data_IF_583941922720
#
_entry.id   IF_583941922720
#
_cell.length_a   1.000
_cell.length_b   1.000
_cell.length_c   1.000
_cell.angle_alpha   90.00
_cell.angle_beta   90.00
_cell.angle_gamma   90.00
#
_symmetry.space_group_name_H-M   'P 1'
#
loop_
_entity.id
_entity.type
_entity.pdbx_description
1 polymer ?
#
# COMPACT_ATOMS: atom_id res chain seq x y z
N UNK A 1 -14.22 -12.79 -11.69
CA UNK A 1 -14.59 -14.33 -10.84
C UNK A 1 -13.87 -15.59 -11.19
N UNK A 2 -13.78 -16.07 -12.30
CA UNK A 2 -13.45 -17.31 -12.38
C UNK A 2 -11.60 -17.71 -11.71
N UNK A 3 -11.15 -16.65 -12.37
CA UNK A 3 -9.50 -16.51 -12.28
C UNK A 3 -9.64 -16.37 -10.41
N UNK A 4 -10.24 -15.46 -9.89
CA UNK A 4 -10.32 -15.31 -8.68
C UNK A 4 -10.44 -16.77 -7.33
N UNK A 5 -11.69 -17.28 -8.17
CA UNK A 5 -12.06 -18.69 -7.19
C UNK A 5 -10.55 -19.36 -7.68
N UNK A 6 -10.11 -19.64 -8.52
CA UNK A 6 -8.89 -20.37 -9.61
C UNK A 6 -7.57 -20.29 -7.99
N UNK A 7 -7.34 -18.66 -8.20
CA UNK A 7 -6.39 -18.26 -7.49
C UNK A 7 -6.38 -18.50 -6.44
N UNK A 8 -7.58 -18.48 -5.50
CA UNK A 8 -8.37 -18.77 -4.02
C UNK A 8 -7.77 -19.81 -3.68
N UNK A 9 -8.11 -21.00 -4.62
CA UNK A 9 -8.42 -22.59 -4.44
C UNK A 9 -6.42 -22.87 -4.44
N UNK A 10 -5.69 -22.41 -5.37
CA UNK A 10 -4.75 -22.90 -5.26
C UNK A 10 -3.23 -22.03 -4.27
N UNK A 11 -4.16 -20.92 -3.64
CA UNK A 11 -3.22 -20.33 -2.22
C UNK A 11 -3.98 -20.99 -1.01
N UNK A 12 -5.34 -21.62 -1.33
CA UNK A 12 -5.55 -22.45 -0.06
C UNK A 12 -4.41 -23.96 -0.13
N UNK A 13 -4.62 -24.81 -1.01
CA UNK A 13 -4.24 -25.79 -1.24
C UNK A 13 -2.22 -25.78 -0.95
N UNK A 14 -1.79 -24.14 -1.60
CA UNK A 14 -0.20 -24.31 -1.46
C UNK A 14 0.06 -24.08 0.37
N UNK A 15 -0.86 -23.18 1.06
CA UNK A 15 -0.95 -23.06 2.41
C UNK A 15 -1.28 -24.11 3.40
N UNK A 16 -1.98 -25.32 2.79
CA UNK A 16 -2.57 -26.52 3.53
C UNK A 16 -1.12 -27.59 3.17
N UNK A 17 -0.43 -27.45 1.70
CA UNK A 17 0.83 -28.29 1.70
C UNK A 17 1.48 -27.84 2.17
N UNK A 18 1.98 -26.48 2.99
CA UNK A 18 3.07 -25.94 3.41
C UNK A 18 2.68 -25.88 5.18
N UNK A 19 1.83 -26.20 5.76
CA UNK A 19 1.03 -26.34 6.92
C UNK A 19 1.07 -25.16 7.37
N UNK A 20 1.03 -24.48 7.03
CA UNK A 20 0.77 -22.81 7.54
C UNK A 20 -0.22 -22.53 8.36
N UNK A 21 -0.47 -21.71 9.36
CA UNK A 21 -0.96 -21.80 10.28
C UNK A 21 -2.27 -20.40 9.90
N UNK A 22 -2.99 -19.88 10.84
CA UNK A 22 -3.53 -18.74 10.92
C UNK A 22 -2.10 -17.35 11.16
N UNK A 23 -2.38 -16.44 10.09
CA UNK A 23 -1.23 -15.41 10.00
C UNK A 23 -2.11 -14.39 8.86
N UNK A 24 -1.01 -13.04 8.54
CA UNK A 24 -1.22 -12.28 7.33
C UNK A 24 -0.05 -13.01 6.33
N UNK A 25 -0.75 -13.14 5.51
CA UNK A 25 -0.03 -13.78 4.04
C UNK A 25 0.02 -12.21 3.21
N UNK A 26 0.96 -11.91 2.63
CA UNK A 26 1.16 -11.28 1.27
C UNK A 26 1.39 -11.72 0.15
N UNK A 27 0.58 -12.19 -0.58
CA UNK A 27 0.67 -13.05 -1.86
C UNK A 27 1.09 -12.37 -3.33
N UNK A 28 2.34 -12.14 -3.59
CA UNK A 28 2.06 -11.60 -5.06
C UNK A 28 1.75 -12.36 -6.08
N UNK A 29 0.68 -12.11 -6.78
CA UNK A 29 0.28 -12.92 -7.97
C UNK A 29 0.06 -12.34 -9.92
N UNK A 30 0.87 -13.08 -10.63
CA UNK A 30 0.23 -12.27 -12.09
C UNK A 30 -0.58 -12.98 -13.14
N UNK A 31 -1.56 -12.46 -13.22
CA UNK A 31 -2.29 -12.91 -14.44
C UNK A 31 -1.42 -13.28 -16.17
N UNK A 32 -1.44 -14.33 -16.76
CA UNK A 32 -0.90 -14.81 -17.89
C UNK A 32 -1.16 -14.47 -19.13
N UNK A 33 -1.22 -14.20 -20.03
CA UNK A 33 -1.76 -13.59 -21.01
C UNK A 33 -2.96 -14.67 -21.88
N UNK A 34 -2.81 -15.91 -21.31
CA UNK A 34 -3.76 -16.99 -21.66
C UNK A 34 -4.74 -17.08 -20.47
N UNK A 35 -4.88 -15.80 -19.66
CA UNK A 35 -5.58 -15.74 -18.42
C UNK A 35 -5.76 -16.53 -17.45
N UNK A 36 -4.42 -17.53 -17.08
CA UNK A 36 -4.36 -18.49 -16.12
C UNK A 36 -3.39 -17.56 -14.86
N UNK A 37 -4.45 -17.81 -14.06
CA UNK A 37 -3.51 -17.02 -12.27
C UNK A 37 -2.71 -18.01 -12.04
N UNK A 38 -1.51 -16.77 -11.49
CA UNK A 38 0.09 -17.74 -11.20
C UNK A 38 0.45 -17.06 -9.78
N UNK A 39 0.33 -17.57 -8.82
CA UNK A 39 1.33 -17.54 -7.66
C UNK A 39 2.98 -17.24 -7.48
N UNK A 40 3.36 -15.85 -7.51
CA UNK A 40 4.45 -15.47 -7.92
C UNK A 40 5.49 -15.65 -6.05
N UNK A 41 4.85 -15.18 -5.73
CA UNK A 41 5.87 -15.26 -4.16
C UNK A 41 4.58 -14.89 -2.84
N UNK A 42 4.92 -16.11 -2.14
CA UNK A 42 3.94 -16.26 -0.62
C UNK A 42 4.96 -16.17 0.19
N UNK A 43 4.63 -14.54 1.17
CA UNK A 43 5.49 -13.81 2.51
C UNK A 43 4.11 -13.80 3.86
N UNK A 44 4.70 -14.82 5.24
CA UNK A 44 3.94 -14.97 5.79
C UNK A 44 4.06 -13.45 6.60
N UNK A 45 3.85 -11.85 6.20
CA UNK A 45 3.51 -11.01 6.42
C UNK A 45 2.64 -10.37 6.30
N UNK A 46 2.12 -8.86 6.53
CA UNK A 46 1.82 -7.77 5.95
C UNK A 46 2.07 -7.62 4.54
N UNK A 47 1.71 -6.64 3.70
CA UNK A 47 2.26 -6.24 2.81
C UNK A 47 3.19 -5.18 2.80
N UNK A 48 3.88 -4.43 1.72
CA UNK A 48 5.17 -3.58 2.52
C UNK A 48 4.15 -2.22 2.32
N UNK A 49 5.30 -1.68 3.07
CA UNK A 49 4.73 0.34 3.10
C UNK A 49 3.65 0.10 3.79
N UNK A 50 2.52 1.22 3.63
CA UNK A 50 1.27 1.50 4.74
C UNK A 50 0.09 0.36 4.34
N UNK A 51 0.48 -0.80 3.66
CA UNK A 51 -0.93 -1.24 3.05
C UNK A 51 -1.63 -1.87 3.78
N UNK A 52 -1.46 -2.44 4.78
CA UNK A 52 -2.57 -2.54 6.14
C UNK A 52 -3.38 -1.33 6.59
N UNK A 53 -2.45 -0.53 7.04
CA UNK A 53 -3.29 1.03 7.02
C UNK A 53 -4.49 1.17 6.10
N UNK A 54 -3.61 1.58 4.90
CA UNK A 54 -4.52 1.76 4.24
C UNK A 54 -5.82 0.65 3.91
N UNK A 55 -5.83 -0.59 4.32
CA UNK A 55 -6.67 -1.26 3.88
C UNK A 55 -7.96 -1.00 5.07
N UNK A 56 -7.49 -0.81 6.52
CA UNK A 56 -7.82 -0.38 7.27
C UNK A 56 -8.72 0.75 7.16
N UNK A 57 -8.27 1.83 6.93
CA UNK A 57 -9.40 3.14 6.30
C UNK A 57 -10.14 2.56 5.21
N UNK A 58 -9.83 2.33 4.48
CA UNK A 58 -10.65 1.88 2.94
C UNK A 58 -11.68 0.37 3.85
N UNK A 59 -11.74 0.29 4.58
CA UNK A 59 -12.78 -1.27 4.53
C UNK A 59 -12.91 -1.39 6.67
N UNK A 60 -12.20 -0.67 7.34
CA UNK A 60 -12.34 -0.71 8.41
C UNK A 60 -11.97 -2.33 9.35
N UNK A 61 -11.02 -2.68 8.63
CA UNK A 61 -10.75 -4.08 8.81
C UNK A 61 -9.26 -3.95 9.07
N UNK A 62 -8.96 -4.15 10.33
CA UNK A 62 -7.85 -3.65 11.17
C UNK A 62 -7.02 -5.24 11.12
N UNK A 63 -5.87 -5.64 9.79
CA UNK A 63 -5.32 -6.59 10.25
C UNK A 63 -3.48 -6.40 10.97
N UNK A 64 -3.84 -5.53 10.59
CA UNK A 64 -2.44 -4.88 12.31
C UNK A 64 -2.44 -5.92 13.96
N UNK A 65 -3.89 -5.49 14.22
CA UNK A 65 -4.25 -5.90 15.73
C UNK A 65 -4.63 -7.33 14.94
N UNK A 66 -5.32 -7.80 14.01
CA UNK A 66 -5.67 -9.08 13.93
C UNK A 66 -4.24 -9.87 13.94
N UNK A 67 -3.23 -9.47 13.18
CA UNK A 67 -1.61 -9.77 13.24
C UNK A 67 -1.10 -10.60 14.96
N UNK A 68 -0.88 -9.10 15.71
CA UNK A 68 -0.66 -9.01 16.96
C UNK A 68 -1.46 -10.79 17.76
N UNK A 69 -2.95 -10.24 17.73
CA UNK A 69 -3.44 -11.50 18.56
C UNK A 69 -3.13 -12.34 17.99
N UNK A 70 -3.02 -12.97 16.65
CA UNK A 70 -2.90 -14.28 16.17
C UNK A 70 -1.40 -14.83 16.73
N UNK A 71 -0.60 -14.19 16.60
CA UNK A 71 1.06 -13.82 17.22
C UNK A 71 0.70 -14.15 18.74
N UNK A 72 -0.23 -14.26 19.39
CA UNK A 72 -0.26 -14.34 21.03
C UNK A 72 -1.29 -15.28 21.51
N UNK A 73 -1.52 -16.15 20.25
CA UNK A 73 -2.34 -17.11 20.39
C UNK A 73 -3.94 -17.23 20.59
N UNK A 74 -4.10 -15.61 20.30
CA UNK A 74 -6.00 -15.55 20.49
C UNK A 74 -6.86 -15.87 19.43
N UNK A 75 -7.61 -16.10 19.37
CA UNK A 75 -8.53 -16.54 17.92
C UNK A 75 -9.06 -15.26 17.46
N UNK A 76 -8.53 -15.19 16.04
CA UNK A 76 -8.70 -14.23 15.06
C UNK A 76 -9.99 -14.83 13.80
N UNK A 77 -11.31 -14.43 14.26
CA UNK A 77 -12.47 -15.01 13.77
C UNK A 77 -13.53 -13.74 13.47
N UNK A 78 -12.78 -12.84 13.73
CA UNK A 78 -13.78 -11.82 13.17
C UNK A 78 -13.23 -10.57 11.77
N UNK A 79 -12.63 -11.71 11.51
CA UNK A 79 -12.11 -10.97 9.75
C UNK A 79 -12.53 -11.00 8.80
N UNK A 80 -13.64 -10.06 8.38
CA UNK A 80 -14.53 -10.56 7.15
C UNK A 80 -14.01 -9.25 6.27
N UNK A 81 -14.26 -10.21 4.81
CA UNK A 81 -14.20 -9.16 3.39
C UNK A 81 -15.23 -8.09 3.69
N UNK A 82 -14.96 -6.79 3.80
CA UNK A 82 -15.83 -5.59 3.41
C UNK A 82 -15.64 -5.05 2.19
N UNK A 83 -16.42 -4.40 1.63
CA UNK A 83 -16.59 -3.35 0.80
C UNK A 83 -15.82 -2.16 1.13
N UNK A 84 -15.03 -1.53 -0.35
CA UNK A 84 -13.82 -0.35 -0.11
C UNK A 84 -14.68 0.76 0.19
N UNK A 85 -14.40 1.55 1.11
CA UNK A 85 -14.95 3.12 0.89
C UNK A 85 -14.23 4.11 0.06
N UNK A 86 -14.63 4.44 -0.96
CA UNK A 86 -13.67 5.22 -2.17
C UNK A 86 -12.50 4.92 -2.76
N UNK A 87 -11.89 5.29 -3.32
CA UNK A 87 -11.18 5.21 -4.28
C UNK A 87 -9.78 5.26 -3.41
N UNK A 88 -8.54 4.56 -3.26
CA UNK A 88 -7.46 4.87 -1.89
C UNK A 88 -6.47 4.82 -3.06
N UNK A 89 -5.36 5.32 -2.68
CA UNK A 89 -3.77 5.48 -3.25
C UNK A 89 -2.99 5.47 -2.04
N UNK A 90 -1.90 5.16 -2.18
CA UNK A 90 -0.34 5.76 -1.37
C UNK A 90 0.28 5.74 -2.31
N UNK A 91 1.25 6.83 -2.09
CA UNK A 91 1.72 7.59 -2.83
C UNK A 91 3.16 7.56 -2.24
N UNK A 92 4.51 6.63 -2.53
CA UNK A 92 5.59 6.76 -1.56
C UNK A 92 6.50 8.30 -2.27
N UNK A 93 7.02 8.84 -1.46
CA UNK A 93 7.73 9.72 -1.45
C UNK A 93 9.39 9.90 -1.70
N UNK A 94 9.82 10.78 -2.92
CA UNK A 94 11.22 10.21 -3.14
C UNK A 94 11.80 11.54 -3.90
N UNK A 95 13.12 11.52 -3.80
CA UNK A 95 13.66 12.65 -4.40
C UNK A 95 14.00 12.49 -6.07
N UNK A 96 13.92 13.14 -6.79
CA UNK A 96 14.22 12.88 -8.52
C UNK A 96 16.01 13.09 -8.36
N UNK A 97 16.73 14.23 -7.44
CA UNK A 97 17.81 14.31 -7.70
C UNK A 97 18.34 14.10 -6.39
N UNK A 98 19.77 13.93 -6.14
CA UNK A 98 20.85 13.71 -4.99
C UNK A 98 20.71 15.37 -4.35
N UNK A 99 20.74 15.84 -3.05
CA UNK A 99 20.73 17.07 -2.45
C UNK A 99 20.22 17.17 -0.82
N UNK A 100 20.21 17.90 -0.70
CA UNK A 100 19.43 18.81 0.80
C UNK A 100 17.69 18.58 0.92
N UNK A 101 17.42 18.10 1.53
CA UNK A 101 15.55 18.20 1.54
C UNK A 101 15.10 19.50 2.22
N UNK A 102 14.23 20.42 1.62
CA UNK A 102 13.87 21.34 2.23
C UNK A 102 12.22 21.23 2.09
N UNK A 103 11.60 20.85 1.48
CA UNK A 103 10.35 20.66 2.06
C UNK A 103 9.29 19.71 0.85
N UNK A 104 8.38 19.16 1.25
CA UNK A 104 7.15 18.75 0.57
C UNK A 104 6.14 20.06 0.38
N UNK A 105 6.02 20.24 -0.76
CA UNK A 105 5.15 21.15 -1.18
C UNK A 105 3.66 20.13 -2.01
N UNK A 106 2.60 20.29 -1.10
CA UNK A 106 1.19 20.16 -1.58
C UNK A 106 0.22 21.15 -2.38
N UNK A 107 -0.29 21.68 -3.25
CA UNK A 107 -1.50 22.31 -3.22
C UNK A 107 -2.40 22.27 -2.14
N UNK A 108 -2.94 23.68 -1.80
CA UNK A 108 -3.78 23.56 -0.53
C UNK A 108 -5.61 22.82 -0.68
N UNK A 109 -5.29 22.70 -2.27
CA UNK A 109 -6.92 22.47 -2.38
C UNK A 109 -7.13 21.02 -2.78
N UNK A 110 -5.65 19.91 -3.48
CA UNK A 110 -5.12 18.79 -3.65
C UNK A 110 -5.25 18.23 -1.55
N UNK A 111 -4.45 19.02 -0.90
CA UNK A 111 -4.84 18.44 0.17
C UNK A 111 -5.59 18.62 0.94
N UNK A 112 -6.29 19.15 1.04
CA UNK A 112 -7.77 19.24 1.69
C UNK A 112 -8.49 18.38 1.69
N UNK A 113 -8.73 17.96 0.15
CA UNK A 113 -9.70 17.26 -0.47
C UNK A 113 -9.10 15.75 -0.69
N UNK A 114 -7.77 15.45 -0.73
CA UNK A 114 -7.73 14.00 -0.78
C UNK A 114 -6.23 13.65 0.07
N UNK A 115 -6.18 14.61 0.66
CA UNK A 115 -4.43 13.49 1.72
C UNK A 115 -5.45 13.42 2.79
N UNK A 116 -5.62 11.98 3.08
CA UNK A 116 -5.64 11.52 4.43
C UNK A 116 -4.77 11.64 5.41
N UNK A 117 -3.54 11.22 5.28
CA UNK A 117 -2.60 11.01 6.17
C UNK A 117 -1.35 11.46 4.88
N UNK A 118 0.14 12.19 6.12
CA UNK A 118 1.25 12.16 5.07
C UNK A 118 2.14 12.26 6.40
N UNK A 119 3.35 11.01 6.20
CA UNK A 119 4.12 10.69 7.06
C UNK A 119 5.18 10.63 6.11
N UNK A 120 5.92 12.19 6.45
CA UNK A 120 7.34 12.55 5.95
C UNK A 120 8.94 11.63 6.86
N UNK A 121 9.77 11.05 6.29
CA UNK A 121 10.64 10.50 7.11
C UNK A 121 12.12 11.30 7.30
N UNK A 122 11.97 12.34 6.36
CA UNK A 122 13.04 13.54 6.56
C UNK A 122 12.23 14.89 7.04
N UNK A 123 13.62 15.25 7.28
CA UNK A 123 13.71 16.91 7.86
C UNK A 123 13.88 17.51 7.07
N UNK A 124 13.73 19.12 7.02
CA UNK A 124 14.68 20.43 6.58
C UNK A 124 16.33 20.30 6.58
N UNK A 125 17.00 19.78 5.88
CA UNK A 125 18.25 19.85 5.93
C UNK A 125 19.23 18.51 6.09
N UNK A 126 18.33 17.40 5.81
CA UNK A 126 18.90 15.86 5.76
C UNK A 126 18.95 15.93 4.30
N UNK A 127 19.85 14.96 4.55
CA UNK A 127 20.48 14.64 2.90
C UNK A 127 19.57 13.59 2.35
N UNK A 128 19.21 13.89 0.54
CA UNK A 128 18.40 12.60 0.47
C UNK A 128 19.01 12.12 -0.90
N UNK A 129 18.81 11.65 -1.62
CA UNK A 129 19.44 10.72 -2.55
C UNK A 129 18.35 10.29 -3.59
N UNK A 130 18.48 10.65 -5.22
CA UNK A 130 17.54 10.25 -6.16
C UNK A 130 16.93 8.61 -6.02
N UNK A 131 15.70 7.98 -6.29
CA UNK A 131 15.50 7.25 -6.06
C UNK A 131 15.62 6.30 -6.74
N UNK A 132 16.52 5.26 -6.33
CA UNK A 132 17.14 4.08 -7.03
C UNK A 132 16.41 2.94 -6.34
N UNK A 133 16.02 2.82 -5.11
CA UNK A 133 15.14 1.76 -4.41
C UNK A 133 14.54 2.16 -3.51
N UNK A 134 13.54 1.25 -2.74
CA UNK A 134 13.01 1.41 -1.48
C UNK A 134 13.71 2.11 -0.62
N UNK A 135 14.65 2.18 -0.17
CA UNK A 135 15.76 2.49 0.74
C UNK A 135 15.73 4.23 0.47
N UNK A 136 15.88 4.58 -0.40
CA UNK A 136 15.36 6.41 -1.36
C UNK A 136 14.05 6.34 -0.87
N UNK A 137 13.47 5.90 -0.79
CA UNK A 137 12.14 6.51 0.00
C UNK A 137 12.06 7.47 1.01
N UNK A 138 11.55 8.72 1.22
CA UNK A 138 11.37 10.07 1.33
C UNK A 138 10.04 10.06 2.62
N UNK A 139 9.30 9.54 2.75
CA UNK A 139 7.74 9.50 3.71
C UNK A 139 6.71 9.50 2.00
N UNK A 140 5.75 8.75 2.88
CA UNK A 140 4.45 8.61 2.18
C UNK A 140 3.58 9.08 2.24
N UNK A 141 2.07 9.43 1.15
CA UNK A 141 1.10 9.75 1.59
C UNK A 141 -0.49 8.69 1.28
N UNK A 142 -1.13 8.69 2.39
CA UNK A 142 -2.83 8.10 1.66
C UNK A 142 -3.27 9.21 0.81
N UNK A 143 -4.22 8.50 0.43
CA UNK A 143 -4.76 9.85 -0.49
C UNK A 143 -6.21 9.05 -0.42
N UNK A 144 -7.28 9.70 -0.93
CA UNK A 144 -8.89 8.93 -0.92
C UNK A 144 -9.16 10.23 -1.88
N UNK A 145 -10.02 8.70 -2.79
CA UNK A 145 -10.93 9.98 -4.07
C UNK A 145 -12.32 9.46 -4.26
N UNK A 146 -13.15 9.84 -4.26
CA UNK A 146 -14.92 9.83 -4.18
C UNK A 146 -15.19 8.77 -6.03
N UNK A 147 -13.89 8.95 -6.75
CA UNK A 147 -14.23 8.42 -8.31
C UNK A 147 -12.67 8.07 -8.58
N UNK A 148 -12.90 6.60 -9.37
CA UNK A 148 -11.16 5.86 -10.29
C UNK A 148 -10.63 7.16 -11.20
N UNK A 149 -11.80 7.52 -12.04
CA UNK A 149 -10.99 8.99 -12.24
C UNK A 149 -10.45 10.05 -12.28
N UNK A 150 -11.14 10.58 -10.77
CA UNK A 150 -9.85 11.46 -10.04
C UNK A 150 -8.88 10.71 -9.45
N UNK A 151 -8.86 9.75 -8.97
CA UNK A 151 -7.13 9.11 -8.95
C UNK A 151 -6.49 8.90 -9.66
N UNK A 152 -6.49 8.20 -10.71
CA UNK A 152 -6.00 7.85 -12.13
C UNK A 152 -5.57 9.43 -12.92
N UNK A 153 -6.53 10.10 -12.97
CA UNK A 153 -5.70 11.51 -13.32
C UNK A 153 -5.37 11.98 -12.09
N UNK A 154 -5.24 12.46 -10.91
CA UNK A 154 -4.13 12.35 -9.67
C UNK A 154 -3.02 12.11 -9.98
N UNK A 155 -2.77 10.58 -10.01
CA UNK A 155 -1.52 9.25 -10.30
C UNK A 155 -1.05 9.72 -11.86
N UNK A 156 -1.59 10.31 -12.45
CA UNK A 156 -0.73 10.73 -14.07
C UNK A 156 -0.24 12.14 -13.66
N UNK A 157 -0.66 13.13 -12.93
CA UNK A 157 -0.66 14.43 -12.80
C UNK A 157 0.26 14.61 -11.88
N UNK A 158 0.65 13.72 -10.98
CA UNK A 158 1.54 14.33 -9.76
C UNK A 158 2.21 15.46 -9.73
N UNK A 159 3.15 15.88 -10.21
CA UNK A 159 4.21 16.82 -10.53
C UNK A 159 2.88 18.46 -10.53
N UNK A 160 1.61 18.43 -10.87
CA UNK A 160 0.73 19.50 -10.47
C UNK A 160 0.25 19.90 -9.03
N UNK A 161 0.39 18.93 -8.46
CA UNK A 161 -0.31 19.07 -6.69
C UNK A 161 0.96 18.72 -5.80
N UNK A 162 1.84 18.24 -6.38
CA UNK A 162 2.74 17.60 -5.51
C UNK A 162 4.71 17.98 -5.91
N UNK A 163 5.34 18.62 -5.06
CA UNK A 163 6.42 18.73 -5.68
C UNK A 163 7.52 18.42 -3.95
N UNK A 164 8.69 17.50 -4.10
CA UNK A 164 9.96 17.73 -3.79
C UNK A 164 10.92 18.59 -3.55
N UNK A 165 11.09 19.42 -2.79
CA UNK A 165 11.88 20.60 -3.20
C UNK A 165 13.30 20.22 -2.53
N UNK A 166 13.98 19.98 -2.98
CA UNK A 166 15.83 19.94 -2.98
C UNK A 166 16.57 20.78 -3.45
N UNK A 167 17.59 21.37 -2.55
CA UNK A 167 18.85 22.42 -2.77
C UNK A 167 20.24 21.17 -3.14
#
# INVERSE_FOLDING_TARGET
>A
MQQEIELTTEIQRLLNLLHMNTSIYNIETRIGIDGTPYIMEVSPRGGGNRLAEMLRMATGTDLITAAVRASVGDEVNDIEQRPYDGHWAEVVLHADVDGIFESLVITEEFEQKHVVESDLWVTNGDEVHAFRGANDAIGTLVLNFDTEEELVEALKNQRRWMKVVIR
#
